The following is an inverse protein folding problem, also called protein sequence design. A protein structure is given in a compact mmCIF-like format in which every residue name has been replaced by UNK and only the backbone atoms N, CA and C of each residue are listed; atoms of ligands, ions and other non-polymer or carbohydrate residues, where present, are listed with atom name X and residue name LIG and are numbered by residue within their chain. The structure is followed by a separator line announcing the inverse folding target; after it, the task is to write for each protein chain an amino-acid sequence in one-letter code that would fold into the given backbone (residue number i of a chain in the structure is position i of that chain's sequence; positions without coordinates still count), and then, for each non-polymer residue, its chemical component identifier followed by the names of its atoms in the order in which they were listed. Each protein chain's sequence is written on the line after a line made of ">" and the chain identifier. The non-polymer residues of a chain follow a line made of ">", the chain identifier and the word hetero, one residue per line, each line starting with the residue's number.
data_IF_321792942217
#
_entry.id   IF_321792942217
#
_cell.length_a   1.000
_cell.length_b   1.000
_cell.length_c   1.000
_cell.angle_alpha   90.00
_cell.angle_beta   90.00
_cell.angle_gamma   90.00
#
_symmetry.space_group_name_H-M   'P 1'
#
loop_
_entity.id
_entity.type
_entity.pdbx_description
1 polymer ?
#
# COMPACT_ATOMS: atom_id res chain seq x y z
N UNK A 1 -12.97 -8.41 8.84
CA UNK A 1 -11.92 -7.66 8.70
C UNK A 1 -10.74 -8.97 8.50
N UNK A 2 -9.83 -8.22 7.35
CA UNK A 2 -9.26 -9.68 6.99
C UNK A 2 -7.94 -9.70 8.09
N UNK A 3 -6.69 -10.71 7.42
CA UNK A 3 -5.80 -10.61 8.46
C UNK A 3 -5.14 -9.31 7.95
N UNK A 4 -4.08 -8.98 8.96
CA UNK A 4 -3.46 -7.74 9.11
C UNK A 4 -2.10 -8.34 8.15
N UNK A 5 -1.76 -9.68 8.34
CA UNK A 5 -0.56 -10.40 7.12
C UNK A 5 -0.88 -10.12 5.66
N UNK A 6 -2.31 -10.37 5.21
CA UNK A 6 -2.87 -10.20 4.09
C UNK A 6 -3.00 -9.00 3.48
N UNK A 7 -3.20 -7.97 4.51
CA UNK A 7 -3.47 -6.59 4.32
C UNK A 7 -1.56 -6.19 3.75
N UNK A 8 -0.15 -6.51 4.78
CA UNK A 8 1.00 -6.56 4.19
C UNK A 8 1.49 -6.70 2.75
N UNK A 9 1.23 -8.18 2.65
CA UNK A 9 1.67 -8.73 1.04
C UNK A 9 0.38 -7.96 0.14
N UNK A 10 -0.58 -7.84 0.52
CA UNK A 10 -1.90 -6.38 -0.97
C UNK A 10 -0.91 -5.56 -0.83
N UNK A 11 -0.48 -4.70 0.10
CA UNK A 11 0.66 -3.22 0.26
C UNK A 11 1.74 -3.16 -0.60
N UNK A 12 2.35 -4.85 -0.45
CA UNK A 12 3.70 -4.83 -0.89
C UNK A 12 3.22 -5.26 -2.20
N UNK A 13 2.65 -5.83 -2.93
CA UNK A 13 2.06 -6.09 -4.41
C UNK A 13 1.67 -4.89 -5.09
N UNK A 14 0.94 -4.45 -3.92
CA UNK A 14 0.27 -2.46 -4.68
C UNK A 14 1.45 -1.64 -5.00
N UNK A 15 2.55 -1.49 -4.42
CA UNK A 15 3.70 -1.01 -4.04
C UNK A 15 4.56 -1.18 -5.27
N UNK A 16 5.06 -2.49 -5.67
CA UNK A 16 5.48 -3.06 -6.85
C UNK A 16 4.87 -2.75 -8.22
N UNK A 17 3.58 -2.85 -8.16
CA UNK A 17 3.08 -2.66 -9.23
C UNK A 17 3.06 -0.91 -10.06
N UNK A 18 2.79 0.09 -8.21
CA UNK A 18 3.67 0.89 -8.77
C UNK A 18 4.63 1.67 -8.99
N UNK A 19 5.61 0.75 -8.52
CA UNK A 19 6.83 1.14 -9.12
C UNK A 19 7.38 1.14 -10.68
N UNK A 20 6.66 -0.30 -11.21
CA UNK A 20 6.44 -0.98 -12.42
C UNK A 20 6.25 0.11 -13.24
N UNK A 21 5.10 0.74 -12.62
CA UNK A 21 4.42 1.82 -13.68
C UNK A 21 4.95 2.90 -13.76
N UNK A 22 5.46 3.33 -12.40
CA UNK A 22 6.89 4.94 -12.41
C UNK A 22 7.83 4.66 -13.44
N UNK A 23 8.61 3.58 -13.29
CA UNK A 23 9.35 3.73 -14.36
C UNK A 23 9.09 3.27 -15.69
N UNK A 24 8.31 2.56 -16.03
CA UNK A 24 7.99 2.13 -17.26
C UNK A 24 6.61 3.23 -18.08
N UNK A 25 5.62 3.79 -17.85
CA UNK A 25 4.61 4.55 -18.31
C UNK A 25 5.16 5.75 -17.59
N UNK A 26 5.32 6.46 -16.58
CA UNK A 26 5.87 7.09 -15.98
C UNK A 26 7.51 8.15 -16.60
N UNK A 27 8.47 7.27 -16.95
CA UNK A 27 9.42 7.27 -16.89
C UNK A 27 10.61 8.08 -15.85
N UNK A 28 10.03 7.92 -14.36
CA UNK A 28 10.79 8.45 -13.42
C UNK A 28 11.50 7.72 -13.49
N UNK A 29 13.01 8.70 -12.67
CA UNK A 29 14.11 8.24 -11.90
C UNK A 29 13.81 7.39 -11.46
N UNK A 30 14.59 5.79 -10.43
CA UNK A 30 14.55 4.58 -10.30
C UNK A 30 14.72 5.40 -8.32
N UNK A 31 15.22 6.24 -8.25
CA UNK A 31 15.38 6.56 -6.57
C UNK A 31 14.46 7.33 -6.23
N UNK A 32 13.64 7.87 -7.36
CA UNK A 32 12.41 8.59 -6.98
C UNK A 32 11.21 7.74 -7.04
N UNK A 33 11.23 6.69 -7.66
CA UNK A 33 10.33 5.75 -8.46
C UNK A 33 10.39 5.05 -6.74
N UNK A 34 11.22 4.62 -6.28
CA UNK A 34 11.21 3.49 -4.93
C UNK A 34 10.47 4.71 -3.65
N UNK A 35 11.44 5.25 -3.57
CA UNK A 35 11.02 6.43 -2.37
C UNK A 35 9.26 6.82 -2.35
N UNK A 36 9.04 6.72 -3.39
CA UNK A 36 7.04 7.36 -4.15
C UNK A 36 6.37 6.05 -3.91
N UNK A 37 6.90 5.13 -4.44
CA UNK A 37 5.95 4.14 -4.51
C UNK A 37 6.01 3.32 -2.90
N UNK A 38 7.27 2.94 -2.09
CA UNK A 38 7.28 2.68 -0.64
C UNK A 38 6.50 4.02 0.08
N UNK A 39 6.77 4.94 -0.03
CA UNK A 39 5.82 5.89 0.84
C UNK A 39 4.37 5.42 0.74
N UNK A 40 3.85 5.85 -0.52
CA UNK A 40 2.93 5.09 -0.89
C UNK A 40 1.96 3.83 -0.40
N UNK A 41 2.78 2.71 -0.84
CA UNK A 41 2.39 1.60 -0.40
C UNK A 41 2.49 1.33 1.38
N UNK A 42 3.44 2.34 2.09
CA UNK A 42 2.87 2.60 3.42
C UNK A 42 1.75 2.87 3.72
N UNK A 43 1.48 4.02 3.27
CA UNK A 43 0.38 5.06 3.71
C UNK A 43 -0.78 3.98 3.46
N UNK A 44 -0.81 2.98 2.24
CA UNK A 44 -2.09 1.90 1.57
C UNK A 44 -1.90 0.83 3.05
N UNK A 45 -1.18 0.47 3.48
CA UNK A 45 -1.03 -0.73 4.66
C UNK A 45 -1.28 -0.04 6.16
N UNK A 46 -1.48 1.25 6.15
CA UNK A 46 -2.01 1.86 7.36
C UNK A 46 -3.47 2.18 7.43
N UNK A 47 -3.84 2.79 6.03
CA UNK A 47 -5.16 2.23 5.42
C UNK A 47 -5.66 0.92 5.64
N UNK A 48 -5.10 0.36 5.27
CA UNK A 48 -5.97 -1.68 5.01
C UNK A 48 -6.11 -1.99 6.58
N UNK A 49 -4.97 -1.77 7.14
CA UNK A 49 -5.30 -1.97 8.87
C UNK A 49 -6.02 -1.18 9.49
N UNK A 50 -6.64 -0.19 9.50
CA UNK A 50 -7.29 0.54 10.05
C UNK A 50 -8.39 0.26 9.57
N UNK A 51 -8.86 0.02 8.53
CA UNK A 51 -10.08 0.19 7.40
C UNK A 51 -10.13 -1.30 6.48
N UNK A 52 -9.60 -2.61 6.43
CA UNK A 52 -9.74 -3.52 5.79
C UNK A 52 -9.33 -2.96 4.39
N UNK A 53 -9.29 -3.52 3.22
CA UNK A 53 -9.09 -3.86 1.52
C UNK A 53 -10.28 -2.74 1.19
N UNK A 54 -11.42 -2.73 1.98
CA UNK A 54 -12.49 -1.83 1.43
C UNK A 54 -12.79 -0.28 1.21
N UNK A 55 -13.71 0.20 1.06
CA UNK A 55 -13.94 1.73 1.49
C UNK A 55 -14.16 1.93 3.23
N UNK A 56 -13.68 2.87 3.41
CA UNK A 56 -13.58 3.21 4.73
C UNK A 56 -14.65 3.10 5.62
N UNK A 57 -14.98 2.23 6.29
CA UNK A 57 -16.11 1.81 7.51
C UNK A 57 -15.52 1.84 8.66
N UNK A 58 -15.99 0.77 9.49
CA UNK A 58 -15.64 0.67 10.90
C UNK A 58 -14.25 0.54 11.27
N UNK A 59 -13.45 1.75 12.30
CA UNK A 59 -12.01 0.82 12.31
C UNK A 59 -11.91 -0.66 13.51
N UNK A 60 -10.72 -0.61 12.78
CA UNK A 60 -10.21 -2.00 12.92
C UNK A 60 -10.17 -2.19 14.73
N UNK A 61 -11.11 -2.88 15.52
CA UNK A 61 -11.00 -3.05 16.71
C UNK A 61 -10.26 -3.70 17.32
N UNK A 62 -9.52 -4.65 16.61
CA UNK A 62 -7.57 -5.56 17.21
C UNK A 62 -6.72 -4.64 17.49
N UNK A 63 -6.91 -2.91 17.46
CA UNK A 63 -5.98 -1.51 17.29
C UNK A 63 -6.03 -1.41 18.74
N UNK A 64 -7.20 -1.36 19.73
CA UNK A 64 -7.35 -1.02 20.75
C UNK A 64 -7.37 -2.09 22.00
#
# INVERSE_FOLDING_TARGET
>A
MERGLTMLFHSIIIGFVLYIFMIYILGQEQMVTENRSILISAFLLIYMIMFGHGLPGKINKNLF
#
